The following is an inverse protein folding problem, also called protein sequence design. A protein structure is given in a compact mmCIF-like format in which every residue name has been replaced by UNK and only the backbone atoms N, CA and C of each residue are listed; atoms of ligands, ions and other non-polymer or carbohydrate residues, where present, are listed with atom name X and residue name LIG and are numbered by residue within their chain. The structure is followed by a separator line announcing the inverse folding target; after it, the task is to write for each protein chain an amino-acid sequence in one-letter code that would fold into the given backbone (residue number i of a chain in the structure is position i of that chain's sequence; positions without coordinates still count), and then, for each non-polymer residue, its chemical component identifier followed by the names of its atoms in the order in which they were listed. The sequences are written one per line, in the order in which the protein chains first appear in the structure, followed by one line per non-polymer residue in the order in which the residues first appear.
data_IF_176682693930
#
_entry.id   IF_176682693930
#
_cell.length_a   1.000
_cell.length_b   1.000
_cell.length_c   1.000
_cell.angle_alpha   90.00
_cell.angle_beta   90.00
_cell.angle_gamma   90.00
#
_symmetry.space_group_name_H-M   'P 1'
#
loop_
_entity.id
_entity.type
_entity.pdbx_description
1 polymer ?
#
# COMPACT_ATOMS: atom_id res chain seq x y z
N UNK A 1 -23.42 43.72 -109.77
CA UNK A 1 -25.00 42.81 -109.45
C UNK A 1 -24.37 41.28 -109.64
N UNK A 2 -24.01 40.34 -108.67
CA UNK A 2 -24.04 39.59 -108.68
C UNK A 2 -24.07 38.47 -107.19
N UNK A 3 -25.27 38.05 -106.62
CA UNK A 3 -25.69 37.36 -105.67
C UNK A 3 -24.71 36.71 -105.18
N UNK A 4 -24.03 35.91 -104.60
CA UNK A 4 -23.40 34.17 -104.12
C UNK A 4 -23.99 33.96 -103.28
N UNK A 5 -24.51 32.66 -103.17
CA UNK A 5 -24.96 32.12 -102.01
C UNK A 5 -24.53 31.86 -100.55
N UNK A 6 -25.34 31.65 -100.09
CA UNK A 6 -25.02 30.87 -98.48
C UNK A 6 -25.12 29.38 -98.79
N UNK A 7 -23.64 28.45 -98.17
CA UNK A 7 -23.78 27.62 -98.10
C UNK A 7 -23.46 27.30 -96.06
N UNK A 8 -24.38 26.75 -96.11
CA UNK A 8 -24.27 26.31 -94.60
C UNK A 8 -23.86 25.45 -93.83
N UNK A 9 -22.53 25.33 -93.18
CA UNK A 9 -21.75 24.46 -92.35
C UNK A 9 -22.34 23.31 -91.87
N UNK A 10 -22.91 22.54 -92.27
CA UNK A 10 -23.86 21.62 -91.67
C UNK A 10 -23.14 20.58 -90.48
N UNK A 11 -23.74 19.99 -89.73
CA UNK A 11 -22.92 19.61 -88.80
C UNK A 11 -22.80 18.01 -89.24
N UNK A 12 -21.51 17.40 -88.95
CA UNK A 12 -20.91 15.97 -90.10
C UNK A 12 -21.53 15.15 -88.68
N UNK A 13 -22.34 14.68 -88.48
CA UNK A 13 -22.52 13.68 -87.80
C UNK A 13 -22.51 12.22 -88.46
N UNK A 14 -20.81 11.63 -88.31
CA UNK A 14 -20.45 10.25 -88.88
C UNK A 14 -21.85 9.34 -87.58
N UNK A 15 -21.94 8.88 -88.93
CA UNK A 15 -22.68 7.54 -88.32
C UNK A 15 -22.05 6.72 -87.90
N UNK A 16 -21.87 5.88 -86.68
CA UNK A 16 -21.17 4.57 -86.56
C UNK A 16 -21.21 3.57 -87.41
N UNK A 17 -19.80 2.97 -87.73
CA UNK A 17 -20.16 2.02 -88.50
C UNK A 17 -21.10 0.49 -88.25
N UNK A 18 -21.88 0.36 -89.04
CA UNK A 18 -23.05 -0.55 -88.82
C UNK A 18 -22.03 -2.52 -89.34
N UNK A 19 -21.07 -2.61 -88.04
CA UNK A 19 -20.46 -3.81 -88.24
C UNK A 19 -19.79 -3.76 -86.61
N UNK A 20 -20.21 -3.34 -85.62
CA UNK A 20 -19.43 -4.48 -84.43
C UNK A 20 -20.39 -5.46 -84.11
N UNK A 21 -19.48 -6.50 -84.35
CA UNK A 21 -19.45 -8.15 -83.89
C UNK A 21 -20.29 -7.91 -82.51
N UNK A 22 -21.80 -7.61 -82.11
CA UNK A 22 -22.49 -7.75 -80.90
C UNK A 22 -21.53 -8.77 -79.76
N UNK A 23 -20.88 -10.09 -80.30
CA UNK A 23 -20.72 -11.26 -79.16
C UNK A 23 -19.14 -10.17 -79.22
N UNK A 24 -18.33 -9.89 -80.05
CA UNK A 24 -17.03 -8.81 -80.06
C UNK A 24 -17.24 -8.05 -79.03
N UNK A 25 -18.21 -7.48 -79.15
CA UNK A 25 -18.61 -6.04 -78.09
C UNK A 25 -19.17 -6.94 -76.46
N UNK A 26 -19.57 -7.61 -76.60
CA UNK A 26 -20.31 -8.50 -75.72
C UNK A 26 -19.15 -8.96 -74.82
N UNK A 27 -18.34 -9.73 -75.12
CA UNK A 27 -17.00 -10.58 -74.68
C UNK A 27 -16.11 -9.31 -74.29
N UNK A 28 -16.04 -8.28 -74.89
CA UNK A 28 -14.82 -7.04 -74.41
C UNK A 28 -15.73 -6.56 -73.04
N UNK A 29 -17.02 -6.23 -73.35
CA UNK A 29 -17.83 -5.00 -72.23
C UNK A 29 -17.61 -6.54 -70.69
N UNK A 30 -18.19 -7.53 -70.89
CA UNK A 30 -17.82 -8.71 -70.40
C UNK A 30 -16.57 -9.12 -69.54
N UNK A 31 -15.43 -8.98 -69.61
CA UNK A 31 -14.34 -8.49 -69.48
C UNK A 31 -13.54 -7.73 -68.91
N UNK A 32 -14.52 -6.76 -69.26
CA UNK A 32 -14.18 -5.08 -69.27
C UNK A 32 -14.90 -4.88 -67.96
N UNK A 33 -16.02 -5.77 -67.31
CA UNK A 33 -16.92 -5.51 -65.80
C UNK A 33 -16.20 -6.72 -65.03
N UNK A 34 -15.97 -7.61 -65.61
CA UNK A 34 -15.18 -8.48 -65.01
C UNK A 34 -13.94 -8.44 -64.16
N UNK A 35 -13.27 -7.39 -65.13
CA UNK A 35 -11.75 -6.78 -64.24
C UNK A 35 -11.92 -5.81 -63.29
N UNK A 36 -13.04 -4.80 -63.75
CA UNK A 36 -13.39 -3.74 -62.87
C UNK A 36 -13.94 -3.93 -61.29
N UNK A 37 -14.74 -6.06 -61.49
CA UNK A 37 -15.50 -6.29 -60.06
C UNK A 37 -14.32 -6.42 -59.68
N UNK A 38 -13.23 -7.56 -60.12
CA UNK A 38 -12.25 -7.94 -59.57
C UNK A 38 -11.03 -6.52 -58.47
N UNK A 39 -10.84 -5.58 -59.34
CA UNK A 39 -10.72 -4.04 -58.88
C UNK A 39 -11.03 -3.75 -57.76
N UNK A 40 -12.77 -3.79 -57.92
CA UNK A 40 -12.93 -2.78 -56.60
C UNK A 40 -12.74 -4.09 -55.71
N UNK A 41 -13.11 -5.42 -55.63
CA UNK A 41 -13.30 -6.34 -54.09
C UNK A 41 -11.61 -6.28 -53.93
N UNK A 42 -10.58 -5.86 -54.70
CA UNK A 42 -9.19 -5.57 -54.11
C UNK A 42 -9.17 -4.40 -53.35
N UNK A 43 -9.78 -3.62 -54.05
CA UNK A 43 -9.44 -2.43 -53.33
C UNK A 43 -9.98 -2.25 -51.60
N UNK A 44 -11.31 -2.96 -51.63
CA UNK A 44 -12.37 -3.34 -50.61
C UNK A 44 -11.33 -4.20 -49.15
N UNK A 45 -10.66 -5.42 -49.72
CA UNK A 45 -10.00 -6.07 -49.14
C UNK A 45 -8.79 -5.00 -48.56
N UNK A 46 -8.20 -4.39 -49.38
CA UNK A 46 -7.18 -3.61 -48.98
C UNK A 46 -7.42 -2.43 -48.03
N UNK A 47 -8.21 -1.30 -48.27
CA UNK A 47 -8.67 -0.74 -47.22
C UNK A 47 -9.30 -1.59 -45.90
N UNK A 48 -10.42 -2.54 -46.28
CA UNK A 48 -10.44 -3.25 -44.67
C UNK A 48 -9.04 -3.58 -43.93
N UNK A 49 -8.19 -3.95 -44.42
CA UNK A 49 -7.01 -4.30 -43.80
C UNK A 49 -6.18 -3.25 -43.58
N UNK A 50 -5.85 -1.97 -43.51
CA UNK A 50 -5.24 -0.78 -43.85
C UNK A 50 -6.04 -0.95 -42.27
N UNK A 51 -7.54 -0.37 -42.30
CA UNK A 51 -8.21 -0.03 -41.14
C UNK A 51 -8.04 -0.89 -39.73
N UNK A 52 -8.73 -2.53 -40.47
CA UNK A 52 -7.95 -3.16 -39.41
C UNK A 52 -6.32 -3.30 -38.67
N UNK A 53 -5.23 -2.73 -39.40
CA UNK A 53 -4.18 -2.72 -38.84
C UNK A 53 -4.03 -1.04 -38.13
N UNK A 54 -4.48 -0.48 -38.71
CA UNK A 54 -4.51 1.34 -38.26
C UNK A 54 -5.15 1.31 -36.54
N UNK A 55 -6.21 0.18 -36.41
CA UNK A 55 -6.97 -0.08 -35.14
C UNK A 55 -6.25 -1.17 -34.06
N UNK A 56 -5.97 -2.51 -34.59
CA UNK A 56 -4.41 -2.90 -33.95
C UNK A 56 -3.41 -2.23 -33.70
N UNK A 57 -3.06 -1.03 -34.22
CA UNK A 57 -1.91 -0.33 -33.70
C UNK A 57 -2.13 0.77 -32.70
N UNK A 58 -3.55 1.49 -33.07
CA UNK A 58 -3.86 2.01 -32.11
C UNK A 58 -4.45 1.93 -30.34
N UNK A 59 -4.96 0.49 -30.57
CA UNK A 59 -5.33 -0.57 -29.33
C UNK A 59 -4.07 -0.57 -28.69
N UNK A 60 -2.99 -1.44 -29.60
CA UNK A 60 -1.57 -1.58 -28.98
C UNK A 60 -1.22 -0.67 -27.99
N UNK A 61 -1.18 0.97 -28.43
CA UNK A 61 -1.12 2.43 -28.14
C UNK A 61 -1.19 2.49 -27.00
N UNK A 62 -2.97 2.13 -26.91
CA UNK A 62 -3.76 2.21 -25.83
C UNK A 62 -3.21 1.35 -24.63
N UNK A 63 -3.05 0.31 -25.22
CA UNK A 63 -2.79 -0.94 -24.02
C UNK A 63 -1.26 -0.44 -23.24
N UNK A 64 -0.36 -0.20 -24.25
CA UNK A 64 0.74 0.35 -23.41
C UNK A 64 0.89 1.85 -22.42
N UNK A 65 -0.42 2.49 -22.86
CA UNK A 65 -0.64 3.81 -22.00
C UNK A 65 -1.14 3.13 -20.48
N UNK A 66 -1.84 2.17 -20.35
CA UNK A 66 -2.85 1.58 -19.78
C UNK A 66 -1.73 1.24 -18.95
N UNK A 67 -1.01 0.16 -19.00
CA UNK A 67 -0.04 -0.46 -18.18
C UNK A 67 1.48 0.52 -17.62
N UNK A 68 1.76 1.59 -18.51
CA UNK A 68 2.49 2.43 -17.71
C UNK A 68 1.74 3.30 -16.89
N UNK A 69 0.59 3.93 -16.98
CA UNK A 69 -0.66 4.54 -15.92
C UNK A 69 -0.74 3.34 -14.99
N UNK A 70 -1.14 2.06 -14.72
CA UNK A 70 -0.91 1.24 -13.85
C UNK A 70 0.27 0.95 -13.03
N UNK A 71 1.28 0.54 -13.85
CA UNK A 71 2.54 0.85 -13.35
C UNK A 71 2.88 2.00 -12.12
N UNK A 72 2.58 2.74 -12.48
CA UNK A 72 3.19 4.31 -12.16
C UNK A 72 2.17 4.64 -10.52
N UNK A 73 1.10 3.92 -10.70
CA UNK A 73 -0.13 3.94 -9.54
C UNK A 73 0.15 3.11 -8.60
N UNK A 74 0.80 1.83 -9.19
CA UNK A 74 1.46 0.85 -8.30
C UNK A 74 2.67 1.29 -7.01
N UNK A 75 3.82 2.06 -8.24
CA UNK A 75 4.75 2.45 -7.51
C UNK A 75 4.21 3.62 -6.79
N UNK A 76 3.34 4.63 -6.96
CA UNK A 76 2.83 5.43 -6.23
C UNK A 76 2.26 4.68 -4.97
N UNK A 77 1.50 4.09 -4.74
CA UNK A 77 0.94 3.02 -3.80
C UNK A 77 1.93 2.61 -2.69
N UNK A 78 3.05 2.14 -3.24
CA UNK A 78 4.13 1.17 -2.62
C UNK A 78 4.73 2.63 -1.58
N UNK A 79 5.18 3.69 -2.51
CA UNK A 79 5.89 4.61 -2.06
C UNK A 79 4.50 5.23 -0.33
N UNK A 80 3.48 5.56 -1.02
CA UNK A 80 2.70 5.82 0.30
C UNK A 80 2.21 4.83 1.31
N UNK A 81 2.53 3.30 1.36
CA UNK A 81 2.10 2.46 1.98
C UNK A 81 3.43 2.49 2.74
N UNK A 82 4.71 2.46 2.16
CA UNK A 82 6.10 2.64 2.92
C UNK A 82 6.27 4.03 3.82
N UNK A 83 5.60 5.15 3.41
CA UNK A 83 5.66 6.18 4.59
C UNK A 83 4.90 6.21 5.50
N UNK A 84 3.58 5.44 5.57
CA UNK A 84 2.95 4.98 6.45
C UNK A 84 3.35 4.18 7.80
N UNK A 85 3.82 3.23 7.02
CA UNK A 85 4.49 2.18 7.78
C UNK A 85 5.62 2.51 8.62
N UNK A 86 6.39 3.46 8.07
CA UNK A 86 7.42 4.62 8.70
C UNK A 86 6.93 4.79 9.77
N UNK A 87 6.07 5.72 9.44
CA UNK A 87 5.38 6.84 10.80
C UNK A 87 4.07 5.99 11.86
N UNK A 88 3.69 5.15 11.57
CA UNK A 88 3.27 3.83 12.20
C UNK A 88 4.76 3.38 13.09
N UNK A 89 5.29 2.50 12.85
CA UNK A 89 6.56 2.42 13.64
C UNK A 89 6.82 3.69 14.73
N UNK A 90 7.20 4.83 14.03
CA UNK A 90 8.04 6.16 15.01
C UNK A 90 6.63 6.11 15.62
N UNK A 91 5.48 6.04 15.47
CA UNK A 91 4.60 6.64 16.55
C UNK A 91 4.16 5.25 17.35
N UNK A 92 4.66 3.93 17.37
CA UNK A 92 4.32 2.79 17.94
C UNK A 92 5.58 2.91 19.42
N UNK A 93 6.85 3.34 18.58
CA UNK A 93 8.31 3.04 19.90
C UNK A 93 7.91 4.60 20.57
N UNK A 94 7.45 5.84 20.22
CA UNK A 94 7.44 6.67 20.83
C UNK A 94 5.93 6.59 21.89
N UNK A 95 5.03 5.74 21.45
CA UNK A 95 4.04 5.35 22.98
C UNK A 95 4.85 4.46 23.67
N UNK A 96 5.59 2.97 23.21
CA UNK A 96 5.84 2.24 24.18
C UNK A 96 7.31 2.77 24.95
N UNK A 97 7.90 4.05 24.88
CA UNK A 97 8.94 4.81 25.49
C UNK A 97 7.58 5.90 26.64
N UNK A 98 6.79 5.97 26.13
CA UNK A 98 5.60 7.01 27.37
C UNK A 98 4.99 5.78 27.99
N UNK A 99 4.55 4.82 28.02
CA UNK A 99 4.34 3.66 28.62
C UNK A 99 5.77 3.30 29.50
N UNK A 100 6.58 2.99 29.25
CA UNK A 100 7.18 2.70 30.10
C UNK A 100 7.86 3.39 31.30
N UNK A 101 8.06 5.29 30.65
CA UNK A 101 8.30 5.97 31.52
C UNK A 101 7.21 5.91 32.75
N UNK A 102 5.83 5.38 31.92
CA UNK A 102 4.82 6.45 32.99
C UNK A 102 4.74 4.77 34.40
N UNK A 103 4.81 3.42 33.56
CA UNK A 103 5.35 2.71 34.71
C UNK A 103 6.36 2.83 35.30
N UNK A 104 7.63 2.79 35.23
CA UNK A 104 8.50 3.73 35.80
C UNK A 104 8.23 4.59 37.11
N UNK A 105 7.88 5.36 36.96
CA UNK A 105 6.83 6.69 37.65
C UNK A 105 5.97 6.07 38.37
N UNK A 106 5.06 5.22 38.32
CA UNK A 106 4.12 4.32 38.67
C UNK A 106 4.90 3.57 40.00
N UNK A 107 5.91 3.00 39.46
CA UNK A 107 6.99 2.04 40.15
C UNK A 107 7.28 2.71 42.15
N UNK A 108 7.91 3.52 40.72
CA UNK A 108 8.84 4.38 42.21
C UNK A 108 7.75 5.39 43.48
N UNK A 109 6.75 5.50 42.65
CA UNK A 109 5.95 6.34 43.33
C UNK A 109 5.29 5.45 44.47
N UNK A 110 4.91 4.02 43.91
CA UNK A 110 4.44 2.94 44.72
C UNK A 110 5.51 2.18 45.67
N UNK A 111 6.55 2.34 45.61
CA UNK A 111 7.59 1.84 46.15
C UNK A 111 8.02 2.98 47.39
N UNK A 112 8.29 4.02 46.98
CA UNK A 112 8.51 5.19 47.84
C UNK A 112 7.28 5.08 48.37
N UNK A 113 6.31 5.48 48.57
CA UNK A 113 4.78 4.74 49.44
C UNK A 113 5.12 3.58 50.10
N UNK A 114 5.40 2.62 50.12
CA UNK A 114 5.79 1.27 50.62
C UNK A 114 6.77 1.33 51.62
N UNK A 115 7.82 2.17 51.53
CA UNK A 115 9.11 2.47 52.55
C UNK A 115 8.73 3.26 53.06
N UNK A 116 7.96 4.46 53.10
CA UNK A 116 7.48 5.55 53.75
C UNK A 116 6.33 4.57 55.06
N UNK A 117 5.54 3.61 53.91
CA UNK A 117 4.66 2.77 55.75
C UNK A 117 5.86 1.81 56.30
N UNK A 118 6.84 0.94 55.75
CA UNK A 118 7.76 0.17 56.39
C UNK A 118 8.47 1.40 57.53
N UNK A 119 9.18 2.53 57.41
CA UNK A 119 9.72 2.84 58.31
C UNK A 119 8.76 3.73 59.45
N UNK A 120 7.39 3.44 59.31
CA UNK A 120 6.44 4.11 60.29
C UNK A 120 6.31 3.09 61.84
N UNK A 121 6.41 1.73 61.39
CA UNK A 121 6.12 0.51 62.05
C UNK A 121 7.43 0.17 62.53
N UNK A 122 7.31 -0.54 63.75
CA UNK A 122 8.53 -1.55 64.21
C UNK A 122 8.62 -3.02 63.44
N UNK A 123 9.58 -3.81 63.26
CA UNK A 123 9.44 -5.00 62.38
C UNK A 123 10.37 -5.95 63.53
N UNK A 124 9.63 -7.25 63.36
CA UNK A 124 9.99 -8.17 63.83
C UNK A 124 11.37 -9.15 63.37
N UNK A 125 12.60 -8.45 64.30
CA UNK A 125 13.69 -8.79 63.75
C UNK A 125 14.51 -10.36 63.00
N UNK A 126 13.15 -11.53 63.61
CA UNK A 126 13.23 -12.74 63.26
C UNK A 126 12.29 -13.03 62.06
N UNK A 127 11.17 -12.81 61.49
CA UNK A 127 10.85 -12.83 60.64
C UNK A 127 9.87 -11.14 60.02
N UNK A 128 10.41 -10.82 60.22
CA UNK A 128 9.95 -9.24 59.59
C UNK A 128 8.95 -8.65 59.42
N UNK A 129 7.47 -9.53 60.69
CA UNK A 129 5.78 -9.27 60.03
C UNK A 129 6.01 -8.05 61.41
N UNK A 130 5.03 -7.02 61.45
CA UNK A 130 4.69 -6.18 62.16
C UNK A 130 5.05 -6.57 63.93
N UNK A 131 5.66 -6.04 64.47
CA UNK A 131 5.93 -6.06 66.05
C UNK A 131 5.63 -5.23 66.80
N UNK A 132 5.27 -5.99 67.91
CA UNK A 132 4.36 -5.47 68.70
C UNK A 132 4.96 -5.77 70.61
N UNK A 133 6.64 -6.49 70.38
CA UNK A 133 7.16 -6.40 71.62
C UNK A 133 7.96 -6.13 71.46
N UNK A 134 9.10 -4.80 72.45
CA UNK A 134 10.43 -3.89 72.40
C UNK A 134 11.15 -4.77 73.10
N UNK A 135 12.08 -5.63 72.89
CA UNK A 135 13.35 -5.76 73.81
C UNK A 135 14.88 -4.66 73.75
N UNK A 136 15.16 -4.16 72.95
CA UNK A 136 16.21 -2.89 73.06
C UNK A 136 16.26 -2.13 71.70
N UNK A 137 17.60 -1.75 71.43
CA UNK A 137 17.61 -0.53 70.08
C UNK A 137 17.63 -1.24 68.97
N UNK A 138 16.81 -0.83 67.81
CA UNK A 138 16.93 -1.82 66.83
C UNK A 138 16.35 -3.41 67.01
N UNK A 139 15.60 -4.26 67.83
CA UNK A 139 15.36 -5.50 67.95
C UNK A 139 13.96 -5.61 69.31
N UNK A 140 12.90 -5.70 67.71
CA UNK A 140 11.43 -6.15 68.41
C UNK A 140 11.06 -7.32 67.68
N UNK A 141 10.17 -7.90 68.42
CA UNK A 141 9.42 -9.34 68.22
C UNK A 141 7.47 -8.98 68.00
N UNK A 142 7.34 -10.15 66.78
CA UNK A 142 6.24 -10.39 66.75
C UNK A 142 5.30 -11.28 67.99
N UNK A 143 5.98 -11.56 68.22
CA UNK A 143 5.25 -12.49 69.40
C UNK A 143 6.57 -13.01 70.27
N UNK A 144 6.58 -13.93 71.55
CA UNK A 144 7.25 -14.39 72.81
C UNK A 144 7.87 -15.53 72.15
N UNK A 145 7.04 -16.08 70.79
CA UNK A 145 7.67 -17.38 70.09
C UNK A 145 9.15 -17.36 69.25
N UNK A 146 8.99 -15.93 69.01
CA UNK A 146 10.17 -14.83 67.97
C UNK A 146 10.82 -14.71 68.72
N UNK A 147 11.00 -14.18 69.83
CA UNK A 147 11.88 -13.52 71.00
C UNK A 147 12.18 -14.79 71.35
N UNK A 148 11.99 -16.03 71.89
CA UNK A 148 13.13 -16.81 72.32
C UNK A 148 13.65 -17.52 71.54
N UNK A 149 12.93 -17.49 69.87
CA UNK A 149 13.86 -18.33 69.26
C UNK A 149 14.62 -17.40 68.63
N UNK A 150 15.14 -16.18 68.48
CA UNK A 150 16.29 -15.40 68.38
C UNK A 150 17.02 -14.81 69.43
N UNK A 151 16.40 -15.51 70.34
CA UNK A 151 17.75 -15.44 71.99
C UNK A 151 19.00 -15.63 72.07
N UNK A 152 18.89 -16.81 71.19
CA UNK A 152 20.31 -17.62 70.75
C UNK A 152 21.41 -16.92 70.31
N UNK A 153 21.29 -15.83 69.66
CA UNK A 153 21.65 -15.40 68.51
C UNK A 153 21.54 -13.59 69.41
N UNK A 154 20.68 -12.85 69.73
CA UNK A 154 20.33 -11.85 70.40
C UNK A 154 20.66 -11.67 71.63
N UNK A 155 21.03 -12.43 72.60
CA UNK A 155 20.89 -12.95 74.28
C UNK A 155 22.49 -11.67 74.58
N UNK A 156 23.58 -12.33 73.70
CA UNK A 156 24.96 -11.78 74.00
C UNK A 156 25.03 -10.44 73.78
N UNK A 157 23.90 -9.73 72.51
CA UNK A 157 24.55 -8.25 72.64
C UNK A 157 23.41 -7.48 72.85
N UNK A 158 22.29 -8.05 74.18
CA UNK A 158 21.05 -7.53 74.57
C UNK A 158 21.42 -6.38 75.36
N UNK A 159 20.98 -4.99 75.03
CA UNK A 159 21.66 -4.31 75.98
C UNK A 159 20.77 -4.22 77.22
N UNK A 160 19.74 -5.03 77.47
CA UNK A 160 18.93 -5.74 79.14
C UNK A 160 19.72 -6.78 79.25
N UNK A 161 20.64 -6.78 79.37
CA UNK A 161 21.81 -8.12 79.72
C UNK A 161 22.03 -7.82 81.25
N UNK A 162 22.22 -8.24 82.27
CA UNK A 162 22.96 -7.66 83.27
C UNK A 162 24.88 -7.91 83.10
N UNK A 163 24.99 -6.47 82.85
CA UNK A 163 26.55 -6.51 82.96
C UNK A 163 27.00 -7.24 84.26
N UNK A 164 27.92 -8.53 84.32
CA UNK A 164 28.26 -8.48 85.48
C UNK A 164 29.27 -8.02 85.96
N UNK A 165 28.98 -7.24 87.24
CA UNK A 165 29.83 -6.96 87.98
C UNK A 165 30.66 -7.82 88.75
#
# INVERSE_FOLDING_TARGET
MKSSDSSSSGFHVMAMPVTIDSKEYQNKMAKGFETLTLDLYSELLQTKKEMNQKEITDLMKMIKNLQRSNQREKDDLAASHKETILRLIKTHEMEVDQAADELRRKIKKETDEMVAKTKKQPWCALCQQPAALYCCWNTNYCSQKCQTKHWTTHGTRCDRQPKKT
#
